data_IF_114509917017
#
_entry.id   IF_114509917017
#
_cell.length_a   1.000
_cell.length_b   1.000
_cell.length_c   1.000
_cell.angle_alpha   90.00
_cell.angle_beta   90.00
_cell.angle_gamma   90.00
#
_symmetry.space_group_name_H-M   'P 1'
#
loop_
_entity.id
_entity.type
_entity.pdbx_description
1 polymer ?
#
# COMPACT_ATOMS: atom_id res chain seq x y z
N UNK A 1 -2.22 1.70 14.22
CA UNK A 1 -3.12 1.60 13.81
C UNK A 1 -3.71 -0.31 13.78
N UNK A 2 -4.95 -0.33 14.19
CA UNK A 2 -5.70 -1.39 14.03
C UNK A 2 -7.47 -1.27 13.86
N UNK A 3 -7.79 -1.74 13.74
CA UNK A 3 -9.69 -1.72 12.75
C UNK A 3 -9.95 -2.08 11.12
N UNK A 4 -10.90 -1.82 10.71
CA UNK A 4 -11.60 -1.54 9.55
C UNK A 4 -10.98 -0.68 9.17
N UNK A 5 -10.82 -0.35 7.97
CA UNK A 5 -10.36 0.54 6.90
C UNK A 5 -10.68 0.55 5.51
N UNK A 6 -10.91 1.26 4.69
CA UNK A 6 -10.77 1.45 3.35
C UNK A 6 -9.92 2.30 2.52
N UNK A 7 -8.78 1.69 1.66
CA UNK A 7 -8.10 2.93 0.36
C UNK A 7 -9.56 4.04 -0.36
N UNK A 8 -9.28 4.96 -0.18
CA UNK A 8 -10.05 6.18 -0.74
C UNK A 8 -10.35 6.40 -2.45
N UNK A 9 -9.24 5.54 -3.01
CA UNK A 9 -9.16 5.69 -4.16
C UNK A 9 -10.60 5.58 -4.75
N UNK A 10 -11.23 4.58 -4.19
CA UNK A 10 -13.24 4.13 -5.10
C UNK A 10 -13.95 5.82 -5.13
N UNK A 11 -13.24 6.68 -3.80
CA UNK A 11 -14.15 8.38 -3.94
C UNK A 11 -13.30 8.94 -4.67
N UNK A 12 -11.99 9.29 -4.08
CA UNK A 12 -10.87 10.41 -5.03
C UNK A 12 -9.54 9.77 -5.07
N UNK A 13 -8.99 9.79 -6.04
CA UNK A 13 -7.37 10.03 -6.12
C UNK A 13 -6.76 11.01 -6.19
N UNK A 14 -7.15 12.59 -5.75
CA UNK A 14 -7.12 13.32 -6.06
C UNK A 14 -7.67 14.05 -4.44
N UNK A 15 -6.62 14.29 -3.61
CA UNK A 15 -7.32 14.65 -2.08
C UNK A 15 -7.02 15.97 -1.76
N UNK A 16 -8.08 16.97 -2.67
CA UNK A 16 -8.62 18.38 -3.01
C UNK A 16 -9.97 17.97 -1.86
N UNK A 17 -10.13 19.40 -1.70
CA UNK A 17 -11.22 19.74 -0.66
C UNK A 17 -12.28 18.96 -1.06
N UNK A 18 -12.94 18.92 -2.25
CA UNK A 18 -14.18 18.52 -2.42
C UNK A 18 -14.00 16.85 -2.64
N UNK A 19 -12.77 16.28 -2.97
CA UNK A 19 -12.48 14.76 -2.91
C UNK A 19 -12.51 14.89 -1.09
N UNK A 20 -11.76 14.98 -0.27
CA UNK A 20 -11.90 14.81 0.95
C UNK A 20 -12.88 14.93 1.39
N UNK A 21 -13.91 15.73 1.20
CA UNK A 21 -15.39 15.85 1.80
C UNK A 21 -15.78 14.57 1.24
N UNK A 22 -15.92 14.49 -0.15
CA UNK A 22 -16.78 12.91 -0.23
C UNK A 22 -16.36 11.91 0.48
N UNK A 23 -14.68 11.23 0.22
CA UNK A 23 -14.55 10.37 1.04
C UNK A 23 -14.85 10.09 2.35
N UNK A 24 -14.53 11.47 3.18
CA UNK A 24 -14.87 11.15 4.82
C UNK A 24 -16.40 10.89 4.63
N UNK A 25 -17.57 11.58 3.76
CA UNK A 25 -18.97 11.30 3.81
C UNK A 25 -19.00 9.78 3.42
N UNK A 26 -18.68 9.38 2.71
CA UNK A 26 -18.59 7.94 2.29
C UNK A 26 -18.22 7.21 3.34
N UNK A 27 -16.94 7.51 3.84
CA UNK A 27 -16.26 6.51 5.22
C UNK A 27 -17.03 6.39 6.24
N UNK A 28 -17.74 7.72 6.92
CA UNK A 28 -19.13 7.54 7.58
C UNK A 28 -20.40 6.55 7.67
N UNK A 29 -20.64 7.17 5.98
CA UNK A 29 -21.76 5.65 5.82
C UNK A 29 -21.62 4.80 5.74
N UNK A 30 -20.30 4.06 5.82
CA UNK A 30 -19.97 2.95 5.70
C UNK A 30 -19.34 2.40 6.99
N UNK A 31 -19.42 3.46 7.72
CA UNK A 31 -18.87 3.18 9.47
C UNK A 31 -17.39 2.50 9.27
N UNK A 32 -16.66 2.79 8.29
CA UNK A 32 -15.15 2.36 8.89
C UNK A 32 -14.29 2.65 9.67
N UNK A 33 -13.28 2.66 10.37
CA UNK A 33 -12.41 2.71 11.68
C UNK A 33 -11.84 3.92 11.14
N UNK A 34 -11.39 3.83 10.12
CA UNK A 34 -9.90 4.43 9.23
C UNK A 34 -10.26 4.76 7.78
N UNK A 35 -9.61 5.42 7.08
CA UNK A 35 -9.11 5.79 5.72
C UNK A 35 -7.81 5.66 5.72
N UNK A 36 -7.96 5.17 4.18
CA UNK A 36 -6.07 5.46 3.36
C UNK A 36 -6.25 6.66 2.34
N UNK A 37 -5.80 7.64 2.56
CA UNK A 37 -5.68 8.79 1.82
C UNK A 37 -4.55 8.56 1.08
N UNK A 38 -4.63 8.59 -0.54
CA UNK A 38 -3.22 8.28 -1.61
C UNK A 38 -2.78 10.11 -1.68
N UNK A 39 -1.48 10.03 -1.37
CA UNK A 39 -0.53 10.94 -1.35
C UNK A 39 0.04 11.79 -2.73
N UNK A 40 -0.67 11.44 -3.87
CA UNK A 40 -0.06 11.63 -5.59
C UNK A 40 0.29 12.84 -5.39
N UNK A 41 0.18 13.85 -4.62
CA UNK A 41 0.77 15.05 -5.03
C UNK A 41 0.57 15.93 -3.18
N UNK A 42 2.03 15.47 -2.77
CA UNK A 42 1.95 15.92 -1.04
C UNK A 42 1.87 17.19 -0.42
N UNK A 43 2.43 18.19 -1.52
CA UNK A 43 2.84 19.64 -1.17
C UNK A 43 1.34 20.46 -1.33
N UNK A 44 0.19 20.02 -2.22
CA UNK A 44 -1.28 20.37 -2.54
C UNK A 44 -1.97 19.97 -1.23
N UNK A 45 -1.67 18.82 -0.82
CA UNK A 45 -2.93 18.59 0.07
C UNK A 45 -3.05 19.40 1.63
N UNK A 46 -4.29 19.71 1.60
CA UNK A 46 -4.76 20.89 2.94
C UNK A 46 -5.03 20.26 3.79
N UNK A 47 -3.91 19.83 4.76
CA UNK A 47 -3.74 19.60 6.02
C UNK A 47 -4.49 19.75 7.16
N UNK A 48 -4.86 20.97 7.19
CA UNK A 48 -5.47 21.72 8.29
C UNK A 48 -7.10 21.46 7.67
N UNK A 49 -7.81 21.14 6.39
CA UNK A 49 -8.88 20.98 6.30
C UNK A 49 -9.62 19.83 6.63
N UNK A 50 -8.19 18.46 6.02
CA UNK A 50 -8.52 17.41 6.08
C UNK A 50 -8.32 16.91 7.36
N UNK A 51 -7.52 17.84 8.45
CA UNK A 51 -7.29 17.34 10.17
C UNK A 51 -8.93 17.49 10.94
N UNK A 52 -9.61 18.58 9.95
CA UNK A 52 -11.08 19.32 11.03
C UNK A 52 -11.98 18.39 10.37
N UNK A 53 -11.57 17.82 8.89
CA UNK A 53 -12.81 16.75 8.80
C UNK A 53 -12.84 15.10 9.59
N UNK A 54 -12.11 14.82 9.56
CA UNK A 54 -11.07 13.80 10.40
C UNK A 54 -11.56 13.36 12.12
N UNK A 55 -11.35 15.20 12.88
CA UNK A 55 -11.95 15.01 14.19
C UNK A 55 -13.14 15.16 14.12
N UNK A 56 -14.10 16.28 13.21
CA UNK A 56 -15.55 16.37 13.27
C UNK A 56 -16.11 14.57 13.05
N UNK A 57 -15.78 13.65 12.37
CA UNK A 57 -15.88 12.29 12.40
C UNK A 57 -15.75 11.62 13.31
N UNK A 58 -14.63 12.30 13.91
CA UNK A 58 -13.24 11.02 14.85
C UNK A 58 -13.00 9.87 14.03
N UNK A 59 -12.95 10.12 12.87
CA UNK A 59 -12.31 9.37 11.78
C UNK A 59 -10.83 9.22 11.57
N UNK A 60 -10.01 7.94 11.90
CA UNK A 60 -8.75 7.87 11.59
C UNK A 60 -7.91 7.77 10.50
N UNK A 61 -6.65 8.10 9.89
CA UNK A 61 -6.00 8.19 9.04
C UNK A 61 -4.71 7.32 9.03
N UNK A 62 -4.58 6.95 7.84
CA UNK A 62 -2.97 6.66 7.03
C UNK A 62 -3.04 6.90 5.60
N UNK A 63 -1.81 7.41 5.32
CA UNK A 63 -1.51 7.91 4.22
C UNK A 63 -0.85 6.89 3.37
N UNK A 64 -1.06 7.67 2.39
CA UNK A 64 0.10 5.74 1.31
C UNK A 64 0.34 6.39 0.15
N UNK A 65 1.97 6.26 -0.41
CA UNK A 65 2.19 7.15 -1.98
C UNK A 65 3.15 5.66 -2.59
N UNK A 66 3.22 6.02 -4.00
CA UNK A 66 4.57 5.47 -4.91
C UNK A 66 5.43 6.79 -4.95
N UNK A 67 6.55 6.73 -5.25
CA UNK A 67 7.78 7.75 -5.43
C UNK A 67 7.50 7.96 -6.71
N UNK A 68 6.90 9.51 -7.08
CA UNK A 68 7.07 9.89 -8.75
C UNK A 68 8.62 9.23 -9.23
N UNK A 69 8.75 9.37 -10.93
CA UNK A 69 9.81 8.84 -11.50
C UNK A 69 11.17 9.85 -10.99
N UNK A 70 10.67 11.18 -10.52
CA UNK A 70 12.79 12.24 -10.60
C UNK A 70 12.71 11.48 -8.80
N UNK A 71 11.83 11.24 -8.27
CA UNK A 71 12.01 10.59 -6.91
C UNK A 71 12.41 8.98 -6.27
N UNK A 72 12.42 8.39 -7.29
CA UNK A 72 12.93 6.89 -7.29
C UNK A 72 13.92 6.49 -6.13
N UNK A 73 13.78 5.84 -5.53
CA UNK A 73 14.97 5.50 -3.90
C UNK A 73 15.77 5.03 -4.55
N UNK A 74 15.80 4.05 -5.66
CA UNK A 74 16.85 3.24 -6.25
C UNK A 74 17.92 3.86 -6.64
N UNK A 75 17.72 4.92 -7.62
CA UNK A 75 18.59 5.80 -8.37
C UNK A 75 18.83 7.00 -7.99
N UNK A 76 17.78 8.08 -7.32
CA UNK A 76 17.75 8.97 -6.91
C UNK A 76 17.31 9.21 -5.29
N UNK A 77 18.52 8.85 -4.36
CA UNK A 77 17.97 8.80 -3.23
C UNK A 77 17.95 10.18 -2.11
N UNK A 78 18.24 10.93 -2.67
CA UNK A 78 18.42 12.41 -2.15
C UNK A 78 16.84 12.94 -2.71
N UNK A 79 16.94 13.06 -3.93
CA UNK A 79 15.45 13.56 -4.14
C UNK A 79 14.19 12.77 -3.63
N UNK A 80 14.40 11.60 -3.44
CA UNK A 80 13.62 10.32 -2.81
C UNK A 80 13.22 10.83 -1.25
N UNK A 81 14.32 11.21 -0.39
CA UNK A 81 14.79 11.83 1.03
C UNK A 81 13.88 13.03 1.04
N UNK A 82 14.03 14.55 0.38
CA UNK A 82 13.24 15.24 0.59
C UNK A 82 11.58 15.03 0.11
N UNK A 83 11.31 14.19 -1.10
CA UNK A 83 10.11 13.72 -1.12
C UNK A 83 9.38 13.54 -0.06
N UNK A 84 9.70 12.45 0.51
CA UNK A 84 9.17 11.59 2.09
C UNK A 84 9.40 12.54 2.73
N UNK A 85 10.11 13.66 3.31
CA UNK A 85 9.81 14.10 4.28
C UNK A 85 8.79 15.15 4.22
N UNK A 86 8.38 15.40 3.07
CA UNK A 86 7.24 16.05 2.69
C UNK A 86 5.96 15.13 2.94
N UNK A 87 6.41 14.47 2.79
CA UNK A 87 4.74 13.32 2.68
C UNK A 87 4.46 13.62 4.02
N UNK A 88 5.55 12.95 4.75
CA UNK A 88 5.74 12.21 6.32
C UNK A 88 5.23 13.76 7.19
N UNK A 89 5.61 14.69 6.76
CA UNK A 89 5.07 15.91 7.49
C UNK A 89 3.68 16.44 7.46
N UNK A 90 3.27 16.31 5.93
CA UNK A 90 2.19 15.84 5.37
C UNK A 90 1.19 15.15 6.35
N UNK A 91 1.54 14.04 6.30
CA UNK A 91 0.86 12.92 7.07
C UNK A 91 0.43 13.32 8.47
N UNK A 92 1.80 13.71 9.26
CA UNK A 92 1.63 14.30 10.35
C UNK A 92 0.49 15.44 10.67
N UNK A 93 0.69 16.33 9.98
CA UNK A 93 0.21 17.58 10.05
C UNK A 93 -1.66 17.42 9.89
N UNK A 94 -2.13 16.13 8.94
CA UNK A 94 -3.87 16.18 8.65
C UNK A 94 -3.88 15.09 10.17
N UNK A 95 -2.69 14.30 10.91
CA UNK A 95 -3.11 13.79 12.19
C UNK A 95 -3.04 12.39 11.38
N UNK A 96 -2.85 11.88 10.79
CA UNK A 96 -2.32 10.43 10.25
C UNK A 96 -1.14 9.42 10.84
N UNK A 97 -2.13 8.47 11.33
CA UNK A 97 -0.97 7.60 12.00
C UNK A 97 0.56 6.76 11.20
N UNK A 98 0.15 6.44 10.06
CA UNK A 98 1.45 5.79 9.20
C UNK A 98 0.72 6.71 7.44
N UNK A 99 2.61 6.43 7.06
CA UNK A 99 2.45 6.54 5.71
C UNK A 99 3.03 5.20 4.99
N UNK A 100 2.48 4.38 4.19
CA UNK A 100 2.57 3.14 3.19
C UNK A 100 2.84 3.66 1.89
N UNK A 101 2.90 2.42 1.62
CA UNK A 101 3.11 2.04 0.03
C UNK A 101 4.16 1.79 0.00
N UNK A 102 4.15 1.96 -1.55
CA UNK A 102 5.81 2.24 -2.29
C UNK A 102 6.69 3.19 -1.89
N UNK A 103 6.88 3.26 -0.79
CA UNK A 103 7.47 4.63 -0.28
C UNK A 103 9.31 4.12 -0.29
N UNK A 104 9.54 3.25 -1.52
CA UNK A 104 10.79 2.54 -1.63
C UNK A 104 11.16 2.98 -2.97
N UNK A 105 10.16 3.29 -3.39
CA UNK A 105 9.97 3.14 -5.30
C UNK A 105 8.72 3.76 -6.06
N UNK A 106 8.96 3.37 -7.14
CA UNK A 106 7.37 3.73 -8.12
C UNK A 106 6.57 2.54 -8.89
N UNK A 107 5.04 3.05 -8.81
CA UNK A 107 4.91 2.03 -9.75
C UNK A 107 5.25 2.32 -11.46
N UNK A 108 5.60 1.32 -12.10
CA UNK A 108 6.27 1.22 -13.31
C UNK A 108 7.75 1.03 -13.26
N UNK A 109 8.52 1.30 -11.77
CA UNK A 109 10.06 1.33 -12.08
C UNK A 109 10.61 0.12 -12.27
N UNK A 110 11.61 -0.29 -13.31
CA UNK A 110 11.94 -0.77 -13.85
C UNK A 110 13.75 -0.18 -14.54
N UNK A 111 14.60 -0.43 -13.61
CA UNK A 111 16.13 0.53 -13.71
C UNK A 111 17.12 -0.64 -14.67
N UNK A 112 16.56 -1.67 -15.10
CA UNK A 112 17.18 -2.60 -15.54
C UNK A 112 17.30 -2.49 -16.98
N UNK A 113 18.32 -3.34 -17.89
CA UNK A 113 18.59 -3.24 -19.27
C UNK A 113 18.04 -4.19 -19.61
N UNK A 114 16.92 -4.24 -20.21
CA UNK A 114 16.87 -6.03 -20.56
C UNK A 114 17.85 -6.91 -21.19
N UNK A 115 17.43 -8.23 -21.34
CA UNK A 115 18.40 -9.32 -22.00
C UNK A 115 18.91 -9.13 -23.17
N UNK A 116 19.96 -9.05 -23.72
CA UNK A 116 20.18 -9.09 -25.26
C UNK A 116 19.40 -10.52 -25.95
N UNK A 117 19.26 -10.46 -26.78
CA UNK A 117 18.40 -11.71 -27.35
C UNK A 117 19.22 -12.80 -27.10
N UNK A 118 21.16 -12.91 -27.73
CA UNK A 118 21.90 -13.91 -27.07
C UNK A 118 21.87 -14.07 -25.79
N UNK A 119 21.64 -13.63 -24.86
CA UNK A 119 21.33 -13.68 -23.36
C UNK A 119 20.27 -14.32 -23.24
N UNK A 120 19.50 -13.84 -23.83
CA UNK A 120 18.02 -14.93 -23.32
C UNK A 120 17.73 -16.40 -23.80
N UNK A 121 18.96 -16.28 -25.11
CA UNK A 121 18.74 -17.68 -26.24
C UNK A 121 19.49 -18.53 -25.20
N UNK A 122 20.46 -17.92 -24.96
CA UNK A 122 21.72 -18.92 -23.63
C UNK A 122 20.87 -19.26 -22.25
N UNK A 123 19.82 -18.15 -22.06
CA UNK A 123 19.67 -17.94 -20.86
C UNK A 123 20.04 -17.96 -19.90
N UNK A 124 21.02 -17.02 -20.10
CA UNK A 124 21.86 -17.11 -19.41
C UNK A 124 21.29 -15.88 -18.09
N UNK A 125 20.49 -14.89 -18.80
CA UNK A 125 19.52 -14.71 -18.18
C UNK A 125 18.28 -14.71 -18.39
N UNK A 126 17.30 -14.41 -17.70
CA UNK A 126 15.46 -14.47 -18.37
C UNK A 126 14.77 -12.94 -17.49
N UNK A 127 15.72 -12.29 -17.06
CA UNK A 127 15.55 -10.77 -16.07
C UNK A 127 16.69 -10.20 -15.47
N UNK A 128 16.31 -8.84 -15.37
CA UNK A 128 17.06 -7.67 -14.37
C UNK A 128 16.93 -7.61 -13.14
N UNK A 129 17.84 -8.46 -12.47
CA UNK A 129 17.20 -8.26 -10.92
C UNK A 129 17.63 -7.00 -10.62
N UNK A 130 17.48 -6.52 -9.17
CA UNK A 130 17.43 -5.50 -8.23
C UNK A 130 18.84 -5.48 -8.14
N UNK A 131 19.62 -4.99 -8.21
CA UNK A 131 21.23 -4.56 -7.82
C UNK A 131 21.74 -4.36 -6.54
N UNK A 132 22.50 -4.56 -5.69
CA UNK A 132 22.84 -4.28 -4.50
C UNK A 132 23.36 -2.77 -4.60
N UNK A 133 23.13 -1.98 -5.39
CA UNK A 133 23.62 -0.47 -5.04
C UNK A 133 22.01 -0.18 -4.82
N UNK A 134 21.00 -0.79 -6.13
CA UNK A 134 19.96 -0.29 -5.82
C UNK A 134 18.79 -0.23 -4.14
N UNK A 135 19.55 -1.56 -3.60
CA UNK A 135 19.02 -1.96 -2.37
C UNK A 135 19.76 -0.80 -0.84
N UNK A 136 20.70 -0.59 -1.41
CA UNK A 136 21.84 -0.09 -0.24
C UNK A 136 21.13 1.39 -0.43
N UNK A 137 20.88 2.34 -1.87
CA UNK A 137 20.07 3.33 -1.49
C UNK A 137 18.95 3.23 -1.19
N UNK A 138 18.04 2.34 -1.79
CA UNK A 138 16.33 2.08 -1.10
C UNK A 138 16.43 2.05 0.59
N UNK A 139 17.70 1.35 1.32
CA UNK A 139 18.05 1.64 2.78
C UNK A 139 18.43 2.61 3.23
N UNK A 140 19.06 3.47 2.43
CA UNK A 140 19.74 4.81 3.22
C UNK A 140 18.42 5.24 3.08
N UNK A 141 17.69 5.67 2.03
CA UNK A 141 16.34 6.53 1.99
C UNK A 141 15.26 6.18 3.45
N UNK A 142 15.28 5.36 3.37
CA UNK A 142 14.59 4.42 4.33
C UNK A 142 14.63 4.79 5.96
N UNK A 143 16.01 4.53 6.15
CA UNK A 143 16.58 5.34 7.26
C UNK A 143 16.71 6.73 7.50
N UNK A 144 17.02 7.41 6.26
CA UNK A 144 16.60 8.74 6.60
C UNK A 144 15.06 9.47 6.92
N UNK A 145 13.99 8.40 6.09
CA UNK A 145 12.65 8.78 5.86
C UNK A 145 12.17 8.35 7.73
N UNK A 146 12.51 7.13 7.99
CA UNK A 146 12.49 6.64 9.29
C UNK A 146 12.61 7.38 10.53
N UNK A 147 13.76 8.13 10.69
CA UNK A 147 14.30 9.35 11.56
C UNK A 147 13.43 9.88 11.47
N UNK A 148 12.88 10.92 10.50
CA UNK A 148 12.20 11.84 10.21
C UNK A 148 11.11 11.48 10.53
N UNK A 149 10.65 10.20 10.60
CA UNK A 149 8.93 9.88 10.78
C UNK A 149 8.65 10.41 12.10
N UNK A 150 9.72 9.36 12.86
CA UNK A 150 9.64 9.07 13.90
C UNK A 150 10.28 10.32 15.16
N UNK A 151 10.36 11.37 14.38
CA UNK A 151 10.51 12.75 15.20
C UNK A 151 9.44 13.43 14.87
N UNK A 152 8.06 13.25 13.99
CA UNK A 152 7.13 13.60 13.69
C UNK A 152 5.91 12.40 14.51
N UNK A 153 5.88 11.65 15.11
CA UNK A 153 5.27 10.66 15.55
C UNK A 153 4.60 9.26 14.48
N UNK A 154 5.50 9.49 13.32
CA UNK A 154 4.52 8.16 12.25
C UNK A 154 5.82 7.30 12.17
N UNK A 155 4.46 6.04 11.77
CA UNK A 155 5.15 4.96 11.16
C UNK A 155 5.37 4.78 9.64
N UNK A 156 5.92 3.97 9.10
CA UNK A 156 6.63 4.24 7.48
C UNK A 156 6.18 2.36 7.61
N UNK A 157 5.32 2.31 6.58
CA UNK A 157 4.79 0.49 5.96
C UNK A 157 5.69 0.99 4.63
N UNK A 158 6.08 -0.88 4.47
CA UNK A 158 6.77 -0.98 3.27
C UNK A 158 6.09 -2.16 2.37
N UNK A 159 5.21 -1.42 1.31
CA UNK A 159 4.70 -2.45 0.61
C UNK A 159 5.15 -3.33 -0.50
N UNK A 160 5.12 -4.49 0.11
CA UNK A 160 5.18 -5.31 -1.42
C UNK A 160 4.48 -5.43 -2.59
N UNK A 161 4.62 -5.06 -3.56
CA UNK A 161 3.93 -4.86 -4.74
C UNK A 161 4.34 -6.18 -5.73
N UNK A 162 3.63 -6.27 -6.70
CA UNK A 162 3.75 -7.16 -7.64
C UNK A 162 4.58 -7.23 -8.80
N UNK A 163 5.73 -7.91 -9.56
CA UNK A 163 6.56 -7.70 -10.60
C UNK A 163 6.10 -7.17 -11.97
N UNK A 164 4.96 -6.85 -12.14
CA UNK A 164 4.19 -6.00 -13.32
C UNK A 164 4.03 -4.05 -12.68
N UNK A 165 4.11 -4.03 -11.28
CA UNK A 165 4.25 -2.89 -10.89
C UNK A 165 5.74 -2.52 -10.03
N UNK A 166 6.39 -2.66 -9.83
CA UNK A 166 7.62 -2.41 -9.43
C UNK A 166 8.35 -3.83 -9.27
N UNK A 167 10.15 -3.58 -9.33
CA UNK A 167 10.69 -4.57 -9.60
C UNK A 167 11.64 -4.75 -8.11
N UNK A 168 11.51 -4.01 -7.99
CA UNK A 168 12.20 -4.28 -6.52
C UNK A 168 12.51 -4.94 -5.03
N UNK A 169 10.68 -4.99 -4.69
CA UNK A 169 10.66 -5.28 -3.44
C UNK A 169 8.81 -6.13 -4.01
N UNK A 170 8.82 -7.60 -4.08
CA UNK A 170 7.48 -8.08 -4.80
C UNK A 170 7.14 -8.90 -3.73
N UNK A 171 7.54 -9.52 -2.60
CA UNK A 171 7.51 -10.57 -1.51
C UNK A 171 6.75 -10.49 -0.10
N UNK A 172 6.69 -10.66 1.09
CA UNK A 172 6.47 -10.73 2.33
C UNK A 172 7.73 -10.88 2.60
N UNK A 173 8.90 -11.70 2.49
CA UNK A 173 9.94 -12.33 2.46
C UNK A 173 11.01 -11.38 2.21
N UNK A 174 10.83 -10.05 0.56
CA UNK A 174 11.45 -9.48 0.75
C UNK A 174 11.50 -8.25 1.12
N UNK A 175 10.41 -7.62 1.87
CA UNK A 175 10.11 -6.37 2.56
C UNK A 175 10.57 -6.60 3.63
N UNK A 176 10.58 -7.66 4.56
CA UNK A 176 11.08 -8.23 5.59
C UNK A 176 12.45 -7.70 5.80
N UNK A 177 13.36 -8.40 4.47
CA UNK A 177 14.80 -8.08 4.36
C UNK A 177 15.49 -6.54 4.23
N UNK A 178 14.52 -5.90 3.44
CA UNK A 178 14.33 -4.86 3.70
C UNK A 178 14.43 -3.72 4.76
N UNK A 179 13.21 -4.66 5.82
CA UNK A 179 13.25 -3.51 7.14
C UNK A 179 13.92 -4.02 8.18
N UNK A 180 14.51 -5.21 8.02
CA UNK A 180 16.29 -5.86 8.72
C UNK A 180 17.21 -5.00 8.17
N UNK A 181 17.21 -4.50 7.01
CA UNK A 181 18.54 -3.64 6.26
C UNK A 181 18.67 -2.03 6.97
N UNK A 182 16.99 -2.14 7.09
CA UNK A 182 16.55 -0.37 7.65
C UNK A 182 17.18 -0.43 8.85
N UNK A 183 16.55 -1.09 9.95
CA UNK A 183 17.35 -1.04 11.35
C UNK A 183 16.56 -0.38 12.25
N UNK A 184 15.52 0.33 11.75
CA UNK A 184 14.92 1.09 12.44
C UNK A 184 13.28 0.44 13.04
N UNK A 185 12.81 0.76 14.48
CA UNK A 185 11.75 0.08 14.91
C UNK A 185 10.42 0.62 14.58
N UNK A 186 10.40 1.88 13.96
CA UNK A 186 9.34 2.68 13.37
C UNK A 186 8.94 2.28 11.83
N UNK A 187 9.37 0.96 11.62
CA UNK A 187 9.26 0.85 10.19
C UNK A 187 8.45 -0.68 10.01
N UNK A 188 7.00 -0.90 9.13
CA UNK A 188 6.75 -2.37 9.49
C UNK A 188 6.25 -2.73 7.74
N UNK A 189 6.07 -3.85 7.59
CA UNK A 189 5.70 -4.61 6.63
C UNK A 189 3.99 -4.55 6.31
N UNK A 190 4.04 -3.77 4.82
CA UNK A 190 2.28 -4.06 4.66
C UNK A 190 2.45 -5.10 3.58
N UNK A 191 1.39 -5.78 3.42
CA UNK A 191 0.72 -6.79 1.99
C UNK A 191 -0.56 -6.08 2.01
N UNK A 192 -0.69 -6.61 0.64
CA UNK A 192 -1.64 -7.05 -0.12
C UNK A 192 -2.44 -7.91 -0.94
N UNK A 193 -3.52 -8.71 -0.64
CA UNK A 193 -3.50 -10.09 -1.15
C UNK A 193 -3.54 -10.09 -2.78
N UNK A 194 -3.97 -9.07 -3.31
CA UNK A 194 -3.72 -8.87 -4.74
C UNK A 194 -2.61 -8.97 -5.15
N UNK A 195 -1.48 -8.19 -4.68
CA UNK A 195 -0.34 -8.66 -4.77
C UNK A 195 0.79 -9.88 -4.66
N UNK A 196 0.36 -10.12 -4.05
CA UNK A 196 0.47 -11.53 -2.60
C UNK A 196 -0.26 -12.86 -3.88
N UNK A 197 -1.45 -12.55 -4.52
CA UNK A 197 -2.10 -13.54 -5.37
C UNK A 197 -1.05 -13.71 -6.40
N UNK A 198 -0.37 -13.26 -6.92
CA UNK A 198 0.19 -13.07 -7.88
C UNK A 198 2.01 -13.89 -7.40
N UNK A 199 2.42 -12.99 -6.75
CA UNK A 199 3.67 -12.81 -6.08
C UNK A 199 4.25 -14.36 -5.50
N UNK A 200 3.31 -14.59 -4.43
CA UNK A 200 3.61 -15.69 -3.30
C UNK A 200 3.08 -17.27 -3.31
N UNK A 201 3.90 -17.57 -3.14
CA UNK A 201 3.99 -19.13 -3.37
C UNK A 201 3.34 -20.32 -1.82
N UNK A 202 2.14 -19.16 -1.75
CA UNK A 202 0.76 -19.56 -1.07
C UNK A 202 0.69 -18.36 -0.16
N UNK A 203 -0.42 -17.69 -0.30
CA UNK A 203 -0.81 -16.49 0.63
C UNK A 203 -0.69 -16.54 1.94
N UNK A 204 -1.23 -17.88 2.72
CA UNK A 204 -0.10 -18.02 4.20
C UNK A 204 0.96 -17.91 4.05
N UNK A 205 1.79 -18.08 3.52
CA UNK A 205 3.18 -18.39 3.82
C UNK A 205 3.93 -16.90 3.70
N UNK A 206 3.20 -15.97 2.41
CA UNK A 206 3.47 -14.43 2.63
C UNK A 206 3.60 -14.29 3.76
N UNK A 207 2.20 -14.40 4.39
CA UNK A 207 1.88 -13.59 5.48
C UNK A 207 2.65 -14.54 6.97
N UNK A 208 2.75 -15.50 7.08
CA UNK A 208 3.83 -16.06 8.10
C UNK A 208 5.21 -15.26 7.66
N UNK A 209 5.56 -15.13 6.73
CA UNK A 209 6.67 -15.15 6.56
C UNK A 209 7.23 -13.39 7.25
N UNK A 210 6.01 -12.26 6.74
CA UNK A 210 5.87 -11.05 7.46
C UNK A 210 5.77 -11.07 8.78
N UNK A 211 5.17 -12.34 9.53
CA UNK A 211 4.50 -12.22 10.65
C UNK A 211 5.01 -11.03 11.99
N UNK A 212 6.47 -11.14 12.28
CA UNK A 212 7.22 -10.34 12.59
C UNK A 212 7.35 -8.83 12.98
N UNK A 213 6.87 -7.98 11.57
CA UNK A 213 7.02 -6.93 11.30
C UNK A 213 5.50 -6.17 10.27
N UNK A 214 4.76 -7.53 10.25
CA UNK A 214 3.49 -7.34 9.67
C UNK A 214 2.42 -6.57 10.47
N UNK A 215 2.07 -4.82 9.87
CA UNK A 215 0.83 -4.43 10.90
C UNK A 215 -0.20 -4.07 9.66
N UNK A 216 0.04 -3.76 8.72
CA UNK A 216 -0.83 -3.57 8.19
C UNK A 216 -1.41 -4.05 6.54
N UNK A 217 -2.31 -4.86 6.30
CA UNK A 217 -2.86 -5.70 4.82
C UNK A 217 -4.06 -4.92 4.46
N UNK A 218 -3.87 -4.76 2.87
CA UNK A 218 -4.66 -4.61 2.17
C UNK A 218 -5.84 -5.88 1.12
N UNK A 219 -6.86 -5.25 1.42
CA UNK A 219 -7.64 -6.52 1.27
C UNK A 219 -8.43 -6.49 0.09
N UNK A 220 -7.86 -6.75 -1.05
CA UNK A 220 -7.85 -6.62 -2.27
C UNK A 220 -8.51 -7.39 -3.52
N UNK A 221 -9.13 -7.77 -4.03
CA UNK A 221 -9.38 -8.81 -4.75
C UNK A 221 -8.11 -9.22 -5.46
N UNK A 222 -8.43 -10.80 -6.31
CA UNK A 222 -7.70 -11.01 -7.28
C UNK A 222 -7.51 -10.25 -9.24
N UNK A 223 -8.86 -9.21 -9.16
CA UNK A 223 -8.71 -8.17 -10.32
C UNK A 223 -9.00 -7.29 -9.81
N UNK A 224 -8.54 -6.72 -8.70
CA UNK A 224 -9.10 -5.04 -7.64
C UNK A 224 -10.35 -4.71 -7.74
N UNK A 225 -11.25 -5.63 -8.00
CA UNK A 225 -13.20 -5.10 -7.90
C UNK A 225 -13.05 -5.89 -6.55
N UNK A 226 -14.49 -6.55 -6.50
CA UNK A 226 -15.52 -6.48 -5.31
C UNK A 226 -14.83 -7.91 -4.32
N UNK A 227 -14.14 -7.27 -3.36
CA UNK A 227 -13.93 -8.56 -2.55
C UNK A 227 -14.62 -9.56 -2.58
N UNK A 228 -14.50 -10.96 -2.72
CA UNK A 228 -15.32 -12.37 -2.72
C UNK A 228 -16.01 -12.78 -4.31
N UNK A 229 -15.56 -12.22 -4.72
CA UNK A 229 -16.23 -12.24 -6.67
C UNK A 229 -14.82 -12.86 -7.28
N UNK A 230 -13.82 -12.81 -7.25
CA UNK A 230 -12.77 -13.46 -8.07
C UNK A 230 -12.19 -14.71 -7.08
N UNK A 231 -10.98 -14.85 -7.04
CA UNK A 231 -10.04 -16.08 -6.35
C UNK A 231 -9.08 -15.99 -5.66
N UNK A 232 -9.05 -15.03 -5.01
CA UNK A 232 -8.64 -14.61 -3.29
C UNK A 232 -8.34 -15.85 -2.98
N UNK A 233 -8.02 -16.87 -2.06
CA UNK A 233 -8.07 -17.44 -0.95
C UNK A 233 -8.06 -17.23 0.40
N UNK A 234 -9.48 -16.44 0.36
CA UNK A 234 -9.74 -15.35 1.93
C UNK A 234 -9.71 -16.13 2.87
N UNK A 235 -10.35 -17.59 2.97
CA UNK A 235 -10.40 -18.21 4.07
C UNK A 235 -8.74 -18.60 4.99
N UNK A 236 -7.95 -18.68 3.86
CA UNK A 236 -6.25 -19.11 3.72
C UNK A 236 -5.64 -17.42 4.72
N UNK A 237 -6.12 -16.67 3.96
CA UNK A 237 -5.89 -15.56 4.31
C UNK A 237 -6.44 -14.74 5.93
N UNK A 238 -7.50 -14.83 5.94
CA UNK A 238 -8.02 -14.74 7.76
C UNK A 238 -7.93 -15.90 8.33
N UNK A 239 -7.32 -17.04 8.10
CA UNK A 239 -7.18 -17.90 9.17
C UNK A 239 -5.89 -17.96 9.45
N UNK A 240 -5.19 -17.26 8.41
CA UNK A 240 -3.67 -16.86 9.05
C UNK A 240 -3.07 -16.09 9.47
N UNK A 241 -4.36 -14.76 9.56
CA UNK A 241 -3.86 -13.75 10.13
C UNK A 241 -4.59 -14.44 11.72
N UNK A 242 -5.31 -14.78 11.76
CA UNK A 242 -5.55 -14.94 12.95
C UNK A 242 -5.12 -16.12 13.60
N UNK A 243 -4.21 -17.01 12.85
CA UNK A 243 -3.10 -17.98 13.71
C UNK A 243 -2.02 -16.69 14.11
N UNK A 244 -1.29 -16.06 13.78
CA UNK A 244 -0.64 -15.34 13.58
C UNK A 244 -1.14 -13.96 14.53
N UNK A 245 -1.84 -14.13 15.58
CA UNK A 245 -2.52 -13.52 16.16
C UNK A 245 -2.60 -11.86 15.73
N UNK A 246 -2.72 -11.64 14.49
CA UNK A 246 -2.75 -10.26 13.61
C UNK A 246 -3.74 -9.35 14.48
N UNK A 247 -2.55 -8.17 14.86
CA UNK A 247 -3.58 -7.01 15.39
C UNK A 247 -3.24 -5.46 14.74
N UNK A 248 -3.00 -5.36 13.40
CA UNK A 248 -2.88 -4.12 12.70
C UNK A 248 -4.17 -3.88 12.01
N UNK A 249 -3.79 -2.76 10.72
CA UNK A 249 -4.99 -2.26 9.74
C UNK A 249 -5.04 -3.81 8.46
N UNK A 250 -6.68 -3.56 8.79
CA UNK A 250 -7.15 -4.44 7.61
C UNK A 250 -7.54 -3.14 7.17
N UNK A 251 -7.68 -3.22 5.57
CA UNK A 251 -8.29 -1.72 5.20
C UNK A 251 -8.66 -2.78 3.41
N UNK A 252 -9.81 -2.33 3.25
CA UNK A 252 -10.24 -3.05 1.82
C UNK A 252 -9.70 -1.92 0.73
N UNK A 253 -9.35 -2.87 -0.40
CA UNK A 253 -8.58 -1.97 -1.27
C UNK A 253 -9.54 -2.59 -2.84
N UNK A 254 -10.23 -1.50 -3.74
CA UNK A 254 -10.56 -1.71 -4.96
C UNK A 254 -10.27 -0.24 -5.67
N UNK A 255 -9.66 -1.03 -7.03
CA UNK A 255 -9.79 0.37 -8.12
C UNK A 255 -10.93 0.80 -9.24
N UNK A 256 -11.88 1.22 -8.60
CA UNK A 256 -12.85 1.66 -9.61
C UNK A 256 -12.66 3.09 -10.21
N UNK A 257 -13.23 3.48 -10.91
CA UNK A 257 -13.37 4.98 -12.08
C UNK A 257 -12.19 5.99 -11.57
N UNK A 258 -11.10 4.70 -11.70
CA UNK A 258 -9.64 5.62 -11.97
C UNK A 258 -9.55 6.75 -12.64
N UNK A 259 -8.71 7.47 -12.61
CA UNK A 259 -8.27 8.30 -13.47
C UNK A 259 -6.99 7.28 -14.70
N UNK A 260 -7.53 8.08 -15.93
CA UNK A 260 -6.66 7.42 -16.82
C UNK A 260 -5.22 6.96 -17.07
N UNK A 261 -4.56 8.35 -16.39
CA UNK A 261 -3.30 8.24 -16.04
C UNK A 261 -2.71 7.12 -14.94
N UNK A 262 -3.14 6.89 -14.16
CA UNK A 262 -3.36 6.02 -13.17
C UNK A 262 -3.98 4.40 -13.46
N UNK A 263 -5.26 4.03 -14.03
CA UNK A 263 -5.21 3.25 -14.72
C UNK A 263 -4.70 2.32 -15.31
N UNK A 264 -4.08 3.04 -16.26
CA UNK A 264 -2.70 3.04 -17.29
C UNK A 264 -1.34 2.19 -16.08
N UNK A 265 -1.51 2.68 -15.26
CA UNK A 265 -0.52 2.57 -14.77
C UNK A 265 -0.18 1.34 -13.72
N UNK A 266 -1.33 0.86 -13.15
CA UNK A 266 -1.99 -0.39 -12.18
C UNK A 266 -2.73 -1.28 -13.32
N UNK A 267 -2.47 -1.20 -14.99
CA UNK A 267 -2.93 -1.82 -15.59
C UNK A 267 -4.26 -2.59 -15.74
N UNK A 268 -5.57 -1.32 -15.55
CA UNK A 268 -6.96 -1.47 -15.35
C UNK A 268 -7.12 -0.97 -16.33
N UNK A 269 -7.18 -2.23 -17.55
CA UNK A 269 -8.33 -1.98 -19.08
C UNK A 269 -9.36 -2.07 -19.00
N UNK A 270 -10.37 -2.38 -18.14
CA UNK A 270 -11.78 -2.93 -18.05
C UNK A 270 -11.89 -2.51 -16.90
N UNK A 271 -13.86 -1.83 -16.46
CA UNK A 271 -13.97 -2.20 -15.18
C UNK A 271 -14.17 -3.24 -14.39
N UNK A 272 -13.85 -3.19 -13.30
CA UNK A 272 -13.58 -4.05 -12.41
C UNK A 272 -14.34 -4.48 -11.06
N UNK A 273 -15.67 -3.77 -11.13
CA UNK A 273 -16.87 -3.63 -10.66
C UNK A 273 -17.38 -2.88 -11.34
N UNK A 274 -18.74 -2.68 -11.22
CA UNK A 274 -19.96 -2.26 -11.34
C UNK A 274 -19.95 -1.07 -11.06
N UNK A 275 -19.76 -1.00 -9.81
CA UNK A 275 -19.98 0.62 -9.03
C UNK A 275 -19.69 0.46 -8.08
N UNK A 276 -19.29 1.76 -7.12
CA UNK A 276 -19.14 2.00 -5.70
C UNK A 276 -20.14 1.14 -4.92
N UNK A 277 -21.12 0.77 -5.05
CA UNK A 277 -22.31 0.42 -4.36
C UNK A 277 -21.85 -0.99 -4.27
N UNK A 278 -21.70 -1.59 -5.79
CA UNK A 278 -21.19 -2.97 -5.31
C UNK A 278 -20.56 -3.39 -4.33
N UNK A 279 -18.92 -2.32 -4.78
CA UNK A 279 -17.51 -2.79 -4.11
C UNK A 279 -17.93 -2.22 -2.39
N UNK A 280 -18.87 -1.54 -1.99
CA UNK A 280 -18.93 -1.32 -0.51
C UNK A 280 -20.13 -1.80 0.05
N UNK A 281 -20.84 -2.21 -0.97
CA UNK A 281 -22.35 -2.80 -0.43
C UNK A 281 -21.91 -4.41 -0.26
N UNK A 282 -21.34 -5.07 -0.85
CA UNK A 282 -20.90 -6.41 -1.08
C UNK A 282 -19.48 -6.65 -0.68
N UNK A 283 -18.54 -6.42 -0.97
CA UNK A 283 -17.35 -6.61 -0.62
C UNK A 283 -17.01 -6.24 0.73
N UNK A 284 -17.14 -5.00 1.54
CA UNK A 284 -16.89 -4.63 2.68
C UNK A 284 -17.83 -5.15 4.13
N UNK A 285 -19.13 -5.78 3.92
CA UNK A 285 -19.81 -6.96 4.38
C UNK A 285 -19.12 -8.35 4.38
N UNK A 286 -18.56 -8.24 2.84
CA UNK A 286 -17.65 -10.04 2.73
C UNK A 286 -16.83 -10.43 3.82
N UNK A 287 -15.75 -9.04 3.37
CA UNK A 287 -14.68 -8.91 4.62
C UNK A 287 -14.97 -8.41 6.06
N UNK A 288 -15.92 -7.99 6.09
CA UNK A 288 -15.98 -8.04 7.89
C UNK A 288 -16.60 -9.26 8.17
N UNK A 289 -17.80 -10.36 7.61
CA UNK A 289 -18.09 -11.48 7.91
C UNK A 289 -16.83 -12.18 8.44
N UNK A 290 -16.02 -12.37 7.11
CA UNK A 290 -14.84 -13.22 7.41
C UNK A 290 -13.60 -12.98 8.68
N UNK A 291 -13.40 -11.63 9.08
CA UNK A 291 -12.76 -11.02 9.92
C UNK A 291 -13.84 -10.90 11.71
N UNK A 292 -14.77 -11.48 10.95
CA UNK A 292 -15.63 -11.83 12.39
C UNK A 292 -15.44 -13.01 12.87
N UNK A 293 -15.67 -14.65 11.52
CA UNK A 293 -15.46 -15.39 11.20
C UNK A 293 -14.44 -15.72 12.27
N UNK A 294 -13.32 -15.70 11.89
CA UNK A 294 -11.86 -15.59 12.06
C UNK A 294 -11.37 -14.96 13.40
N UNK A 295 -12.30 -13.88 14.26
CA UNK A 295 -11.90 -13.23 15.32
C UNK A 295 -10.94 -12.13 15.36
N UNK A 296 -10.77 -11.62 13.82
CA UNK A 296 -9.86 -10.27 13.98
C UNK A 296 -10.60 -9.25 13.95
N UNK A 297 -11.93 -9.35 14.40
CA UNK A 297 -12.74 -7.96 14.94
C UNK A 297 -14.18 -8.68 15.89
#
# INVERSE_FOLDING_TARGET
>A
MQGFGVHTSMWTMNWDRPGAERAVAAAVKYKVDFIEIPMLNPPAVDTEHTRALLEKHRLRAVCSLGLPEPAWASVRPDAAIDHLKIAIDKTADLGGEALSGVIYGGIGERTGVPPTVEEYDNXERTGVPPTVEEYDNIARVLQAAAKHAKSRGIELGVEAVNRYENHLINTGWQAVKMIERVGADNVFVHLDTYHMNIEEKGIGKGILDAREHLKYIHLSESDRGTPGYGTCGWDEIFSTLAAIGFKGGLAMESFINMPPEVAYGLAVWRPVAKDEEEVMGNGLPFLRNKATQYGLI
#
